data_IF_546591530246
#
_entry.id   IF_546591530246
#
_cell.length_a   1.000
_cell.length_b   1.000
_cell.length_c   1.000
_cell.angle_alpha   90.00
_cell.angle_beta   90.00
_cell.angle_gamma   90.00
#
_symmetry.space_group_name_H-M   'P 1'
#
loop_
_entity.id
_entity.type
_entity.pdbx_description
1 polymer ?
#
# COMPACT_ATOMS: atom_id res chain seq x y z
N UNK A 1 -21.44 -13.95 13.53
CA UNK A 1 -22.20 -13.04 13.65
C UNK A 1 -21.29 -11.94 13.13
N UNK A 2 -20.29 -10.82 14.24
CA UNK A 2 -19.67 -9.92 14.00
C UNK A 2 -18.76 -9.78 12.35
N UNK A 3 -18.38 -11.15 12.00
CA UNK A 3 -17.44 -11.21 10.74
C UNK A 3 -18.85 -11.25 9.67
N UNK A 4 -19.47 -11.95 9.52
CA UNK A 4 -20.62 -12.02 8.29
C UNK A 4 -21.26 -10.16 8.06
N UNK A 5 -21.66 -9.64 9.54
CA UNK A 5 -21.61 -8.12 9.35
C UNK A 5 -21.03 -7.70 8.63
N UNK A 6 -19.91 -7.71 9.28
CA UNK A 6 -18.59 -6.64 8.37
C UNK A 6 -18.26 -6.79 6.46
N UNK A 7 -18.70 -8.22 6.16
CA UNK A 7 -18.94 -8.88 4.91
C UNK A 7 -20.22 -8.04 4.42
N UNK A 8 -21.18 -7.73 4.73
CA UNK A 8 -22.04 -7.42 4.28
C UNK A 8 -21.91 -6.12 4.11
N UNK A 9 -21.54 -5.15 5.04
CA UNK A 9 -21.17 -3.65 4.99
C UNK A 9 -20.04 -3.55 4.05
N UNK A 10 -19.19 -4.42 3.63
CA UNK A 10 -17.85 -4.60 2.79
C UNK A 10 -18.83 -4.37 1.02
N UNK A 11 -20.11 -5.54 1.09
CA UNK A 11 -20.48 -5.39 0.05
C UNK A 11 -21.42 -4.91 -0.68
N UNK A 12 -22.26 -4.60 0.62
CA UNK A 12 -22.74 -2.77 0.64
C UNK A 12 -22.36 -1.74 0.13
N UNK A 13 -21.18 -1.58 0.58
CA UNK A 13 -20.52 -0.16 -0.07
C UNK A 13 -19.81 -0.83 -1.12
N UNK A 14 -19.24 -2.08 -1.53
CA UNK A 14 -18.52 -2.13 -2.33
C UNK A 14 -19.33 -1.99 -3.53
N UNK A 15 -20.49 -2.73 -4.15
CA UNK A 15 -21.24 -3.06 -4.89
C UNK A 15 -21.65 -1.33 -5.94
N UNK A 16 -22.81 -0.99 -4.78
CA UNK A 16 -22.84 0.39 -5.43
C UNK A 16 -21.78 1.07 -5.86
N UNK A 17 -20.59 1.49 -5.09
CA UNK A 17 -19.31 2.00 -5.52
C UNK A 17 -19.00 1.98 -6.84
N UNK A 18 -18.91 0.27 -6.96
CA UNK A 18 -18.56 -0.10 -8.38
C UNK A 18 -19.57 0.17 -9.54
N UNK A 19 -20.84 0.06 -9.18
CA UNK A 19 -21.52 0.32 -10.39
C UNK A 19 -21.68 1.91 -10.25
N UNK A 20 -21.26 2.55 -9.86
CA UNK A 20 -21.75 4.13 -9.72
C UNK A 20 -20.46 4.77 -10.75
N UNK A 21 -19.14 4.19 -10.02
CA UNK A 21 -17.76 4.21 -11.01
C UNK A 21 -17.47 3.58 -12.60
N UNK A 22 -18.70 2.31 -12.63
CA UNK A 22 -18.98 2.07 -13.94
C UNK A 22 -20.27 3.40 -14.73
N UNK A 23 -20.68 3.28 -14.29
CA UNK A 23 -21.55 4.11 -15.18
C UNK A 23 -20.63 5.50 -15.12
N UNK A 24 -20.27 6.15 -14.38
CA UNK A 24 -19.74 7.68 -14.32
C UNK A 24 -18.59 7.83 -15.54
N UNK A 25 -17.76 6.33 -14.86
CA UNK A 25 -16.10 6.35 -15.62
C UNK A 25 -16.14 6.70 -17.07
N UNK A 26 -17.63 5.70 -17.76
CA UNK A 26 -17.41 5.67 -19.44
C UNK A 26 -17.61 6.88 -20.12
N UNK A 27 -17.73 8.20 -19.14
CA UNK A 27 -17.68 10.17 -19.26
C UNK A 27 -16.80 10.01 -19.23
N UNK A 28 -16.12 9.42 -18.06
CA UNK A 28 -14.72 9.90 -17.48
C UNK A 28 -13.31 9.47 -18.42
N UNK A 29 -12.82 10.41 -19.45
CA UNK A 29 -11.55 9.90 -20.16
C UNK A 29 -10.45 9.77 -19.45
N UNK A 30 -10.02 10.24 -18.34
CA UNK A 30 -8.50 9.87 -17.14
C UNK A 30 -9.24 9.21 -15.78
N UNK A 31 -10.37 8.95 -15.73
CA UNK A 31 -11.28 8.45 -14.71
C UNK A 31 -10.76 9.69 -13.07
N UNK A 32 -10.82 10.66 -13.30
CA UNK A 32 -10.03 11.70 -12.74
C UNK A 32 -11.46 11.94 -11.38
N UNK A 33 -12.76 11.92 -12.18
CA UNK A 33 -13.98 12.47 -11.46
C UNK A 33 -14.20 11.04 -10.80
N UNK A 34 -14.39 10.25 -11.00
CA UNK A 34 -14.24 8.81 -10.51
C UNK A 34 -13.86 8.16 -9.16
N UNK A 35 -12.10 8.91 -9.54
CA UNK A 35 -11.55 8.88 -8.52
C UNK A 35 -11.77 9.02 -6.88
N UNK A 36 -12.59 9.99 -7.36
CA UNK A 36 -13.48 10.71 -5.55
C UNK A 36 -14.42 9.61 -4.96
N UNK A 37 -15.19 9.02 -5.99
CA UNK A 37 -15.83 7.80 -5.27
C UNK A 37 -14.85 6.92 -4.57
N UNK A 38 -13.77 6.65 -5.42
CA UNK A 38 -12.99 5.52 -4.92
C UNK A 38 -12.19 6.01 -3.69
N UNK A 39 -12.13 7.40 -3.57
CA UNK A 39 -11.75 7.70 -2.38
C UNK A 39 -12.76 7.31 -1.14
N UNK A 40 -13.92 7.87 -1.54
CA UNK A 40 -14.93 7.69 -0.19
C UNK A 40 -15.39 6.32 0.00
N UNK A 41 -15.43 5.37 -1.30
CA UNK A 41 -15.38 4.16 -0.71
C UNK A 41 -14.49 3.53 -0.18
N UNK A 42 -13.39 3.94 -0.48
CA UNK A 42 -11.83 2.97 0.56
C UNK A 42 -11.92 3.74 2.06
N UNK A 43 -12.63 5.19 1.87
CA UNK A 43 -12.86 5.26 3.53
C UNK A 43 -13.45 4.58 3.97
N UNK A 44 -14.96 4.49 3.72
CA UNK A 44 -15.92 3.54 4.02
C UNK A 44 -15.46 2.17 4.70
N UNK A 45 -14.47 1.27 3.56
CA UNK A 45 -13.72 -0.19 3.95
C UNK A 45 -13.29 0.45 4.99
N UNK A 46 -12.30 1.07 5.42
CA UNK A 46 -11.54 1.43 6.53
C UNK A 46 -12.21 1.68 7.84
N UNK A 47 -13.18 2.54 7.83
CA UNK A 47 -13.97 3.22 9.05
C UNK A 47 -14.74 1.57 8.98
N UNK A 48 -15.55 0.43 8.53
CA UNK A 48 -16.06 -0.45 8.68
C UNK A 48 -15.70 -1.35 9.13
N UNK A 49 -14.30 -1.74 8.88
CA UNK A 49 -13.35 -2.43 9.51
C UNK A 49 -12.54 -2.08 10.97
N UNK A 50 -12.80 -0.54 11.50
CA UNK A 50 -12.29 -0.65 12.47
C UNK A 50 -10.71 0.30 12.55
N UNK A 51 -10.27 0.08 11.08
CA UNK A 51 -8.75 0.41 10.83
C UNK A 51 -8.48 1.78 11.22
N UNK A 52 -7.47 2.20 11.55
CA UNK A 52 -6.95 3.84 11.55
C UNK A 52 -5.56 3.64 11.23
N UNK A 53 -5.15 4.54 10.33
CA UNK A 53 -4.05 5.23 10.03
C UNK A 53 -3.34 6.36 10.44
N UNK A 54 -1.75 6.00 10.42
CA UNK A 54 -0.90 6.79 10.72
C UNK A 54 0.20 7.03 9.58
N UNK A 55 -0.30 8.02 9.24
CA UNK A 55 0.84 8.59 7.75
C UNK A 55 2.26 9.23 8.45
N UNK A 56 3.16 8.81 7.75
CA UNK A 56 4.32 10.36 7.87
C UNK A 56 5.50 10.03 6.46
N UNK A 57 6.23 10.94 6.44
CA UNK A 57 6.81 11.28 5.45
C UNK A 57 6.15 11.75 4.24
N UNK A 58 5.51 11.99 4.29
CA UNK A 58 4.43 12.86 3.10
C UNK A 58 5.12 14.32 2.41
N UNK A 59 5.96 15.04 3.45
CA UNK A 59 7.13 16.02 3.04
C UNK A 59 8.28 15.87 2.18
N UNK A 60 8.50 14.17 2.09
CA UNK A 60 9.55 13.56 0.96
C UNK A 60 8.73 13.64 -0.51
N UNK A 61 7.48 13.90 -0.78
CA UNK A 61 7.04 13.77 -1.82
C UNK A 61 6.83 15.65 -2.20
N UNK A 62 6.57 15.86 -2.96
CA UNK A 62 5.94 17.21 -4.24
C UNK A 62 4.57 16.76 -4.63
N UNK A 63 3.33 17.11 -4.29
CA UNK A 63 2.21 16.93 -4.27
C UNK A 63 2.11 17.36 -6.32
N UNK A 64 2.39 18.34 -6.95
CA UNK A 64 2.83 18.63 -8.12
C UNK A 64 3.25 17.97 -9.26
N UNK A 65 4.16 16.72 -8.51
CA UNK A 65 4.76 16.36 -9.14
C UNK A 65 4.48 14.53 -9.27
N UNK A 66 4.37 14.38 -10.64
CA UNK A 66 4.06 12.21 -10.29
C UNK A 66 5.20 11.65 -9.99
N UNK A 67 5.05 10.36 -9.27
CA UNK A 67 5.54 9.06 -9.19
C UNK A 67 5.05 7.60 -8.91
N UNK A 68 6.16 7.03 -9.49
CA UNK A 68 5.76 5.89 -9.43
C UNK A 68 6.11 5.32 -7.92
N UNK A 69 4.61 4.88 -6.96
CA UNK A 69 4.24 4.76 -5.61
C UNK A 69 4.91 3.16 -5.57
N UNK A 70 6.07 2.62 -5.16
CA UNK A 70 6.24 1.06 -5.19
C UNK A 70 5.96 1.03 -3.37
N UNK A 71 5.45 -0.39 -3.22
CA UNK A 71 4.44 -0.23 -1.85
C UNK A 71 4.46 -1.93 -1.75
N UNK A 72 5.10 -2.40 -0.22
CA UNK A 72 5.16 -4.07 -0.26
C UNK A 72 3.81 -4.52 0.33
N UNK A 73 3.56 -5.49 -0.46
CA UNK A 73 1.88 -6.08 -0.01
C UNK A 73 1.59 -7.42 0.79
N UNK A 74 0.84 -7.18 1.36
CA UNK A 74 0.67 -7.73 2.43
C UNK A 74 -1.19 -8.60 2.74
N UNK A 75 -2.31 -7.21 2.14
CA UNK A 75 -3.38 -7.36 2.53
C UNK A 75 -4.19 -7.28 1.14
N UNK A 76 -5.22 -7.34 1.34
CA UNK A 76 -5.94 -6.59 0.42
C UNK A 76 -6.15 -4.97 0.80
N UNK A 77 -6.41 -4.93 2.07
CA UNK A 77 -6.65 -3.80 2.57
C UNK A 77 -5.67 -2.43 2.14
N UNK A 78 -4.57 -2.77 1.81
CA UNK A 78 -3.10 -2.18 1.52
C UNK A 78 -3.75 -0.88 -0.02
N UNK A 79 -4.74 -1.28 -0.79
CA UNK A 79 -5.09 -0.10 -1.62
C UNK A 79 -6.09 0.73 -1.12
N UNK A 80 -7.30 0.44 -0.42
CA UNK A 80 -7.97 1.69 0.53
C UNK A 80 -7.12 2.54 1.09
N UNK A 81 -5.83 1.63 2.00
CA UNK A 81 -4.83 1.89 2.67
C UNK A 81 -3.88 3.40 1.85
N UNK A 82 -3.43 2.62 1.19
CA UNK A 82 -2.42 3.67 -0.17
C UNK A 82 -3.35 4.98 -0.78
N UNK A 83 -5.20 4.66 -1.35
CA UNK A 83 -5.69 5.79 -1.38
C UNK A 83 -6.21 6.85 -0.16
N UNK A 84 -6.27 6.32 0.75
CA UNK A 84 -6.43 7.47 1.40
C UNK A 84 -4.93 7.93 2.18
N UNK A 85 -3.76 7.30 2.37
CA UNK A 85 -2.56 7.62 2.91
C UNK A 85 -1.92 8.99 2.12
N UNK A 86 -2.32 8.69 0.80
CA UNK A 86 -1.56 9.64 -0.29
C UNK A 86 -2.91 10.53 -1.28
N UNK A 87 -3.60 12.00 -0.35
CA UNK A 87 -4.79 12.05 -0.25
C UNK A 87 -4.56 13.17 -1.83
N UNK A 88 -3.40 14.19 -1.51
CA UNK A 88 -2.33 14.71 -2.56
C UNK A 88 -2.25 14.24 -4.00
N UNK A 89 -2.90 12.80 -4.06
CA UNK A 89 -2.35 11.81 -5.77
C UNK A 89 -3.56 11.43 -5.63
N UNK A 90 -3.59 11.56 -7.55
CA UNK A 90 -4.29 10.91 -8.41
C UNK A 90 -3.67 9.46 -8.74
N UNK A 91 -4.26 8.13 -7.81
CA UNK A 91 -3.43 6.86 -8.21
C UNK A 91 -4.06 5.69 -9.31
N UNK A 92 -3.24 5.28 -9.86
CA UNK A 92 -3.60 4.05 -10.70
C UNK A 92 -2.83 3.03 -10.58
N UNK A 93 -3.42 1.65 -10.38
CA UNK A 93 -2.62 0.26 -10.42
C UNK A 93 -2.06 0.16 -11.49
N UNK A 94 -0.79 -0.79 -11.48
CA UNK A 94 -0.62 -1.63 -12.45
C UNK A 94 -0.99 -3.10 -11.82
N UNK A 95 -1.81 -3.72 -12.60
CA UNK A 95 -2.40 -4.87 -11.91
C UNK A 95 -2.71 -6.22 -12.79
N UNK A 96 -2.45 -7.12 -12.79
CA UNK A 96 -2.55 -8.55 -13.40
C UNK A 96 -4.10 -8.54 -14.46
N UNK A 97 -4.16 -8.78 -15.72
CA UNK A 97 -5.12 -8.71 -16.77
C UNK A 97 -6.69 -9.49 -15.95
N UNK A 98 -5.75 -10.44 -15.32
CA UNK A 98 -6.79 -11.74 -14.96
C UNK A 98 -8.32 -11.16 -13.95
N UNK A 99 -8.01 -9.43 -13.14
CA UNK A 99 -8.73 -9.21 -12.40
C UNK A 99 -9.94 -8.50 -13.20
N UNK A 100 -9.43 -8.42 -14.32
CA UNK A 100 -10.66 -7.43 -15.29
C UNK A 100 -11.98 -8.77 -15.11
N UNK A 101 -11.55 -9.82 -14.99
CA UNK A 101 -12.70 -10.82 -15.50
C UNK A 101 -13.34 -11.01 -14.04
N UNK A 102 -13.36 -10.65 -12.68
CA UNK A 102 -14.24 -10.36 -11.58
C UNK A 102 -15.53 -9.19 -12.08
N UNK A 103 -16.38 -10.16 -11.69
CA UNK A 103 -17.45 -8.98 -12.20
C UNK A 103 -17.56 -7.79 -11.38
N UNK A 104 -18.14 -6.65 -11.68
CA UNK A 104 -18.25 -5.32 -10.97
C UNK A 104 -16.96 -4.70 -10.50
N UNK A 105 -15.86 -5.69 -10.07
CA UNK A 105 -14.61 -4.94 -9.70
C UNK A 105 -13.89 -4.96 -10.88
N UNK A 106 -13.85 -6.03 -12.11
CA UNK A 106 -13.14 -6.19 -12.91
C UNK A 106 -13.75 -4.29 -13.95
N UNK A 107 -14.50 -4.55 -14.16
CA UNK A 107 -15.57 -3.53 -14.91
C UNK A 107 -15.16 -1.70 -14.43
N UNK A 108 -15.40 -2.03 -12.70
CA UNK A 108 -14.68 -0.54 -12.04
C UNK A 108 -12.94 -0.10 -12.22
N UNK A 109 -12.54 -1.05 -12.44
CA UNK A 109 -10.82 -1.35 -12.33
C UNK A 109 -10.61 -0.77 -14.14
N UNK A 110 -11.77 -1.24 -14.96
CA UNK A 110 -11.55 -0.93 -16.67
C UNK A 110 -12.04 0.51 -16.76
N UNK A 111 -13.06 0.98 -16.08
CA UNK A 111 -13.68 2.22 -16.66
C UNK A 111 -12.84 3.41 -15.59
N UNK A 112 -12.33 3.03 -14.19
CA UNK A 112 -11.47 3.85 -13.48
C UNK A 112 -10.27 3.96 -14.31
N UNK A 113 -9.79 3.30 -15.35
CA UNK A 113 -8.58 3.64 -16.15
C UNK A 113 -7.14 3.47 -15.39
N UNK A 114 -7.73 1.87 -14.45
CA UNK A 114 -6.29 1.42 -14.32
C UNK A 114 -5.53 0.57 -15.46
N UNK A 115 -4.17 0.17 -15.02
CA UNK A 115 -3.63 -0.46 -15.93
C UNK A 115 -3.51 -1.66 -15.45
N UNK A 116 -4.01 -2.58 -16.97
CA UNK A 116 -3.95 -4.13 -16.41
C UNK A 116 -2.72 -4.21 -17.32
N UNK A 117 -2.11 -5.54 -16.89
CA UNK A 117 -0.89 -6.18 -17.84
C UNK A 117 -0.79 -7.90 -17.68
N UNK A 118 -0.79 -8.14 -19.09
CA UNK A 118 -0.61 -9.91 -18.87
C UNK A 118 0.97 -9.96 -19.03
N UNK A 119 1.41 -10.27 -17.55
CA UNK A 119 2.92 -10.34 -17.82
C UNK A 119 3.41 -11.53 -18.59
N UNK A 120 2.53 -12.42 -19.05
CA UNK A 120 3.02 -13.66 -19.64
C UNK A 120 3.83 -13.18 -21.69
N UNK A 121 2.53 -11.92 -21.82
CA UNK A 121 2.69 -11.54 -22.74
C UNK A 121 3.82 -10.13 -23.01
N UNK A 122 4.98 -10.28 -23.81
CA UNK A 122 5.44 -8.83 -23.86
C UNK A 122 5.38 -8.11 -24.48
N UNK A 123 4.47 -8.03 -25.45
CA UNK A 123 3.70 -7.09 -26.39
C UNK A 123 2.65 -6.59 -25.54
N UNK A 124 1.92 -6.96 -24.63
CA UNK A 124 1.13 -6.59 -23.62
C UNK A 124 1.69 -5.75 -22.62
N UNK A 125 3.04 -5.76 -22.13
CA UNK A 125 3.69 -5.30 -21.30
C UNK A 125 4.38 -4.20 -21.71
N UNK A 126 4.38 -4.05 -22.97
CA UNK A 126 4.90 -2.54 -23.78
C UNK A 126 3.72 -1.86 -23.99
N UNK A 127 2.25 -2.29 -24.33
CA UNK A 127 1.23 -1.53 -24.48
C UNK A 127 1.17 -0.84 -23.18
N UNK A 128 0.99 -1.69 -22.08
CA UNK A 128 0.61 -1.12 -21.05
C UNK A 128 2.01 0.13 -20.21
N UNK A 129 3.02 0.02 -21.05
CA UNK A 129 4.08 1.13 -20.97
C UNK A 129 3.72 2.35 -21.13
N UNK A 130 3.34 2.21 -22.42
CA UNK A 130 2.43 3.72 -23.06
C UNK A 130 1.54 3.83 -22.38
N UNK A 131 0.47 3.12 -21.93
CA UNK A 131 -0.69 3.63 -21.21
C UNK A 131 -0.29 3.99 -19.82
N UNK A 132 0.71 3.56 -18.99
CA UNK A 132 1.26 3.99 -18.63
C UNK A 132 1.89 5.46 -18.50
N UNK A 133 2.97 5.99 -19.18
CA UNK A 133 3.11 7.03 -19.82
C UNK A 133 2.13 7.92 -19.56
N UNK A 134 1.17 7.86 -20.83
CA UNK A 134 -0.17 8.52 -21.09
C UNK A 134 -0.84 8.91 -19.84
N UNK A 135 -1.00 8.11 -19.00
CA UNK A 135 -1.83 8.30 -17.63
C UNK A 135 -1.19 9.60 -16.67
N UNK A 136 0.63 9.41 -16.84
CA UNK A 136 1.35 10.17 -16.32
C UNK A 136 1.45 11.53 -16.36
N UNK A 137 1.38 11.57 -17.68
CA UNK A 137 1.51 13.07 -18.30
C UNK A 137 -0.28 13.48 -18.40
N UNK A 138 -1.66 13.33 -17.49
CA UNK A 138 -2.31 14.13 -17.36
C UNK A 138 -2.48 14.20 -16.07
N UNK A 139 -1.19 14.02 -14.88
CA UNK A 139 -1.13 14.32 -14.07
C UNK A 139 -1.29 13.39 -12.48
N UNK A 140 -1.67 11.76 -13.40
CA UNK A 140 -1.87 10.88 -12.34
C UNK A 140 -0.19 9.95 -11.93
N UNK A 141 -0.57 9.63 -10.70
CA UNK A 141 0.67 9.06 -10.26
C UNK A 141 0.07 7.50 -10.75
N UNK A 142 1.37 6.40 -10.20
CA UNK A 142 0.97 4.91 -10.40
C UNK A 142 1.54 4.48 -9.11
N UNK A 143 0.85 3.48 -8.77
CA UNK A 143 1.14 2.40 -7.96
C UNK A 143 1.24 1.35 -8.17
N UNK A 144 2.72 0.47 -7.63
CA UNK A 144 2.77 -0.40 -8.01
C UNK A 144 3.24 -1.56 -6.63
N UNK A 145 3.32 -2.87 -6.87
CA UNK A 145 3.12 -3.75 -5.59
C UNK A 145 4.46 -4.50 -6.38
N UNK A 146 5.67 -4.06 -6.09
CA UNK A 146 7.31 -5.01 -6.84
C UNK A 146 6.82 -6.32 -6.73
N UNK A 147 6.82 -6.92 -5.65
CA UNK A 147 6.38 -8.29 -4.87
C UNK A 147 5.59 -9.13 -6.05
N UNK A 148 4.37 -8.33 -6.91
CA UNK A 148 3.72 -8.61 -7.61
C UNK A 148 2.14 -10.18 -7.55
N UNK A 149 2.58 -10.16 -6.09
CA UNK A 149 1.58 -10.99 -5.36
C UNK A 149 1.65 -10.54 -3.57
N UNK A 150 0.57 -10.59 -2.63
CA UNK A 150 0.57 -10.36 -1.28
C UNK A 150 1.33 -11.66 -0.77
N UNK A 151 2.27 -11.21 0.43
CA UNK A 151 2.93 -11.68 1.05
C UNK A 151 1.65 -12.90 1.98
N UNK A 152 2.40 -13.92 2.44
CA UNK A 152 1.37 -15.05 3.12
C UNK A 152 2.01 -15.25 4.65
N UNK A 153 2.96 -14.47 4.42
CA UNK A 153 3.61 -14.24 6.33
C UNK A 153 4.28 -13.12 6.94
N UNK A 154 3.65 -11.71 6.01
CA UNK A 154 4.17 -10.48 6.51
C UNK A 154 5.21 -10.29 5.79
N UNK A 155 6.68 -10.94 5.85
CA UNK A 155 7.42 -10.66 5.35
C UNK A 155 7.76 -9.96 4.01
N UNK A 156 8.70 -9.18 3.44
CA UNK A 156 8.83 -8.48 2.06
C UNK A 156 9.50 -9.98 1.09
N UNK A 157 8.34 -9.95 0.16
CA UNK A 157 8.79 -10.55 -0.82
C UNK A 157 9.81 -10.08 -2.10
N UNK A 158 10.63 -10.86 -2.88
CA UNK A 158 11.39 -10.51 -4.15
C UNK A 158 10.82 -9.42 -4.68
N UNK A 159 11.05 -8.26 -5.04
CA UNK A 159 11.07 -7.07 -6.21
C UNK A 159 11.20 -8.28 -7.89
N UNK A 160 10.08 -7.70 -8.19
CA UNK A 160 9.70 -8.12 -10.16
C UNK A 160 10.42 -6.69 -10.87
N UNK A 161 11.10 -7.41 -12.08
CA UNK A 161 11.85 -6.27 -12.48
C UNK A 161 10.59 -5.37 -13.05
N UNK A 162 9.75 -5.77 -13.73
CA UNK A 162 8.59 -5.10 -14.40
C UNK A 162 8.38 -3.65 -13.60
N UNK A 163 7.91 -3.25 -12.64
CA UNK A 163 7.86 -1.96 -12.06
C UNK A 163 8.94 -1.03 -12.18
N UNK A 164 9.93 -1.45 -12.34
CA UNK A 164 11.60 -0.72 -12.02
C UNK A 164 11.63 -0.34 -13.56
N UNK A 165 11.59 -1.47 -14.39
CA UNK A 165 11.57 -0.97 -15.59
C UNK A 165 11.04 0.05 -16.15
N UNK A 166 9.41 0.38 -15.62
CA UNK A 166 8.36 1.23 -16.03
C UNK A 166 9.16 2.49 -15.63
N UNK A 167 10.02 2.74 -14.36
CA UNK A 167 10.18 3.41 -14.00
C UNK A 167 11.38 4.37 -14.55
N UNK A 168 12.30 3.56 -15.05
CA UNK A 168 13.43 3.58 -15.77
C UNK A 168 13.09 4.75 -17.12
N UNK A 169 12.17 3.58 -18.20
CA UNK A 169 11.57 3.95 -18.93
C UNK A 169 10.70 5.42 -19.66
N UNK A 170 10.04 5.21 -18.23
CA UNK A 170 9.25 6.29 -18.17
C UNK A 170 10.18 7.95 -17.80
N UNK A 171 11.23 7.26 -16.99
CA UNK A 171 12.26 8.44 -16.17
C UNK A 171 11.28 9.52 -14.96
N UNK A 172 10.38 8.44 -14.93
CA UNK A 172 9.63 8.49 -13.26
C UNK A 172 10.36 8.51 -12.23
N UNK A 173 10.32 9.27 -11.01
CA UNK A 173 10.99 9.23 -10.03
C UNK A 173 9.94 7.93 -8.74
N UNK A 174 10.69 7.07 -8.16
CA UNK A 174 10.13 5.96 -7.37
C UNK A 174 9.73 6.64 -5.98
N UNK A 175 9.00 6.61 -5.58
CA UNK A 175 8.46 6.80 -4.28
C UNK A 175 8.21 5.55 -3.16
N UNK A 176 8.88 5.34 -2.60
CA UNK A 176 8.91 3.84 -2.04
C UNK A 176 7.70 4.06 -0.64
N UNK A 177 6.95 3.34 -0.65
CA UNK A 177 5.81 2.96 0.84
C UNK A 177 5.82 2.15 1.49
N UNK A 178 6.04 2.21 2.53
CA UNK A 178 5.84 1.27 3.47
C UNK A 178 4.60 0.82 4.66
N UNK A 179 3.64 0.10 3.92
CA UNK A 179 2.78 -0.43 5.00
C UNK A 179 3.09 -1.09 6.01
N UNK A 180 3.05 -0.71 7.43
CA UNK A 180 3.11 -2.12 8.62
C UNK A 180 1.88 -2.28 9.30
N UNK A 181 1.57 -3.04 9.35
CA UNK A 181 0.57 -4.18 10.14
C UNK A 181 -0.92 -4.57 9.68
N UNK A 182 -0.66 -4.12 8.14
CA UNK A 182 -1.85 -4.58 7.45
C UNK A 182 -2.22 -6.09 7.44
N UNK A 183 -1.00 -6.96 7.17
CA UNK A 183 -1.02 -8.26 7.58
C UNK A 183 -2.22 -9.06 8.85
N UNK A 184 -1.45 -8.51 10.29
CA UNK A 184 -2.17 -8.62 11.23
C UNK A 184 -3.93 -8.49 10.97
N UNK A 185 -3.99 -7.41 10.48
CA UNK A 185 -5.51 -7.36 10.50
C UNK A 185 -6.00 -7.50 9.36
N UNK A 186 -5.66 -8.35 8.20
CA UNK A 186 -6.45 -8.60 7.18
C UNK A 186 -5.49 -9.77 6.82
N UNK A 187 -5.05 -10.88 7.03
CA UNK A 187 -3.62 -12.20 6.28
C UNK A 187 -4.97 -12.16 4.89
N UNK A 188 -3.48 -12.80 3.79
CA UNK A 188 -4.06 -13.75 3.13
C UNK A 188 -4.24 -14.74 3.04
N UNK A 189 -5.51 -14.93 2.44
CA UNK A 189 -6.51 -15.67 2.65
C UNK A 189 -7.99 -15.82 3.56
N UNK A 190 -7.19 -14.97 4.24
CA UNK A 190 -8.08 -14.90 6.12
C UNK A 190 -9.52 -13.60 5.42
N UNK A 191 -10.62 -13.59 5.68
CA UNK A 191 -11.69 -12.39 5.16
C UNK A 191 -12.30 -11.82 6.37
N UNK A 192 -11.51 -12.10 7.76
CA UNK A 192 -12.09 -11.83 9.10
C UNK A 192 -11.11 -10.08 9.33
N UNK A 193 -11.77 -9.04 8.89
CA UNK A 193 -10.91 -7.86 9.03
C UNK A 193 -10.90 -7.84 10.54
N UNK A 194 -10.09 -7.46 11.40
CA UNK A 194 -9.70 -7.05 12.84
C UNK A 194 -9.35 -5.22 13.02
N UNK A 195 -9.71 -5.20 14.23
CA UNK A 195 -9.22 -3.80 14.11
C UNK A 195 -8.09 -3.46 14.74
N UNK A 196 -7.71 -1.85 14.05
CA UNK A 196 -6.41 -2.24 14.72
C UNK A 196 -5.69 -0.61 14.08
N UNK A 197 -4.25 -0.58 14.19
CA UNK A 197 -3.92 0.75 13.44
C UNK A 197 -2.77 0.39 12.13
N UNK A 198 -2.66 1.02 11.21
CA UNK A 198 -1.42 1.12 10.05
C UNK A 198 -0.76 2.02 9.93
N UNK A 199 0.56 1.74 10.14
CA UNK A 199 0.97 2.67 10.06
C UNK A 199 2.03 2.84 8.20
N UNK A 200 2.04 4.01 7.52
CA UNK A 200 1.90 4.17 6.37
C UNK A 200 3.27 5.31 6.08
N UNK A 201 4.60 4.63 5.99
CA UNK A 201 5.88 5.65 6.02
C UNK A 201 6.04 5.63 4.44
N UNK A 202 5.83 6.86 4.20
CA UNK A 202 6.61 7.63 2.69
C UNK A 202 7.96 7.64 2.59
N UNK A 203 8.92 7.08 1.88
CA UNK A 203 10.40 7.64 2.06
C UNK A 203 10.82 8.57 1.02
N UNK A 204 11.89 8.85 0.89
CA UNK A 204 12.43 9.50 0.26
C UNK A 204 12.27 9.18 -1.12
N UNK A 205 11.92 9.92 -2.58
CA UNK A 205 11.96 9.69 -3.75
C UNK A 205 12.93 9.29 -4.34
N UNK A 206 13.60 8.18 -4.84
CA UNK A 206 14.48 7.34 -6.10
C UNK A 206 14.54 8.13 -6.88
N UNK A 207 15.77 8.66 -7.69
CA UNK A 207 15.79 9.52 -8.88
C UNK A 207 16.33 7.83 -9.75
N UNK A 208 15.35 8.04 -11.02
CA UNK A 208 15.85 6.93 -11.97
C UNK A 208 16.99 6.80 -12.88
N UNK A 209 17.27 8.41 -12.83
CA UNK A 209 18.42 9.28 -14.24
C UNK A 209 19.15 8.37 -14.26
N UNK A 210 19.90 7.75 -13.31
CA UNK A 210 21.37 6.81 -13.01
C UNK A 210 20.79 5.87 -13.56
N UNK A 211 19.78 5.11 -13.82
CA UNK A 211 19.14 3.43 -14.31
C UNK A 211 19.08 3.60 -15.44
N UNK A 212 20.00 2.40 -15.96
CA UNK A 212 19.48 1.59 -16.85
C UNK A 212 18.79 0.54 -16.54
N UNK A 213 17.95 -0.04 -18.16
CA UNK A 213 17.37 -1.64 -17.93
C UNK A 213 19.02 -2.60 -17.65
N UNK A 214 19.97 -2.55 -17.56
CA UNK A 214 21.05 -3.18 -17.58
C UNK A 214 21.16 -3.20 -15.65
N UNK A 215 21.08 -1.90 -14.82
CA UNK A 215 21.20 -1.85 -13.68
C UNK A 215 19.97 -2.03 -12.84
N UNK A 216 18.84 -2.38 -13.83
CA UNK A 216 17.91 -2.88 -12.81
C UNK A 216 17.57 -3.50 -11.33
N UNK A 217 19.09 -4.44 -10.95
CA UNK A 217 19.12 -5.23 -10.39
C UNK A 217 19.50 -4.19 -9.01
N UNK A 218 20.16 -3.21 -8.91
CA UNK A 218 20.81 -2.34 -8.28
C UNK A 218 19.45 -1.41 -8.06
N UNK A 219 19.16 -0.70 -8.84
CA UNK A 219 17.47 -0.31 -8.49
C UNK A 219 16.80 -0.78 -7.83
N UNK A 220 16.32 -2.08 -7.77
CA UNK A 220 15.70 -3.25 -6.64
C UNK A 220 16.15 -3.29 -5.46
N UNK A 221 17.34 -3.18 -5.36
CA UNK A 221 18.06 -3.36 -3.89
C UNK A 221 18.04 -2.58 -2.98
N UNK A 222 18.00 -1.23 -3.64
CA UNK A 222 17.70 -0.24 -2.80
C UNK A 222 16.31 0.22 -2.69
N UNK A 223 15.17 -0.07 -3.63
CA UNK A 223 14.29 0.37 -2.79
C UNK A 223 13.53 -0.87 -2.14
N UNK A 224 14.04 -1.97 -2.19
CA UNK A 224 13.74 -2.87 -1.51
C UNK A 224 14.05 -2.69 0.04
N UNK A 225 15.58 -2.22 0.29
CA UNK A 225 16.66 -1.83 1.45
C UNK A 225 15.70 -1.00 2.39
N UNK A 226 15.06 -0.09 1.35
CA UNK A 226 14.32 1.57 2.23
C UNK A 226 12.67 1.11 2.62
N UNK A 227 12.35 0.03 2.00
CA UNK A 227 11.10 -0.32 2.05
C UNK A 227 11.33 -1.22 3.89
N UNK A 228 12.27 -1.98 3.37
CA UNK A 228 12.46 -2.94 4.77
C UNK A 228 13.13 -2.67 6.01
N UNK A 229 13.72 -1.39 5.90
CA UNK A 229 14.27 -0.72 7.03
C UNK A 229 12.89 -0.18 7.55
N UNK A 230 12.26 0.79 6.96
CA UNK A 230 11.01 1.29 7.62
C UNK A 230 10.18 0.26 8.19
N UNK A 231 10.15 -1.07 7.66
CA UNK A 231 8.94 -2.65 8.42
C UNK A 231 9.51 -2.41 9.78
N UNK A 232 11.36 -2.71 9.81
CA UNK A 232 12.19 -3.14 10.59
C UNK A 232 11.64 -2.00 11.80
N UNK A 233 11.97 -1.01 11.79
CA UNK A 233 11.70 0.28 12.56
C UNK A 233 10.40 0.60 13.06
N UNK A 234 9.03 -0.15 12.40
CA UNK A 234 7.53 -0.47 13.12
C UNK A 234 7.69 -1.28 13.94
N UNK A 235 8.30 -2.56 13.53
CA UNK A 235 8.42 -3.70 14.51
C UNK A 235 8.90 -3.35 15.53
N UNK A 236 10.09 -2.05 15.96
CA UNK A 236 10.35 -2.29 17.44
C UNK A 236 9.44 -1.42 18.01
N UNK A 237 8.84 -0.69 17.74
CA UNK A 237 7.90 0.39 18.67
C UNK A 237 6.79 -0.47 18.95
N UNK A 238 6.03 -1.92 17.85
CA UNK A 238 5.21 -2.60 18.56
C UNK A 238 5.38 -3.40 19.36
N UNK A 239 6.58 -3.32 20.41
CA UNK A 239 6.89 -4.64 21.39
C UNK A 239 6.72 -3.86 22.49
N UNK A 240 6.14 -3.85 23.41
CA UNK A 240 6.11 -3.28 25.04
C UNK A 240 7.32 -3.64 24.92
N UNK A 241 8.47 -3.17 26.16
CA UNK A 241 9.30 -3.85 26.88
C UNK A 241 8.82 -4.40 27.89
N UNK A 242 8.93 -5.65 27.84
CA UNK A 242 8.32 -6.81 28.40
C UNK A 242 8.93 -5.98 30.26
N UNK A 243 8.25 -5.92 31.01
CA UNK A 243 8.51 -5.48 32.91
C UNK A 243 10.08 -5.65 32.98
N UNK A 244 10.84 -4.56 32.84
CA UNK A 244 11.48 -3.97 34.33
C UNK A 244 10.91 -3.83 35.38
N UNK A 245 10.27 -4.96 36.15
CA UNK A 245 10.43 -5.26 37.43
C UNK A 245 11.46 -5.00 38.37
N UNK A 246 11.54 -3.88 38.55
CA UNK A 246 12.60 -3.22 39.83
C UNK A 246 12.24 -4.03 40.91
N UNK A 247 12.49 -4.88 41.25
CA UNK A 247 12.47 -5.33 42.89
C UNK A 247 13.16 -4.53 43.75
N UNK A 248 12.51 -3.59 44.49
CA UNK A 248 13.05 -2.86 45.77
C UNK A 248 13.11 -3.82 46.46
N UNK A 249 14.25 -4.39 47.00
CA UNK A 249 14.39 -4.95 47.85
C UNK A 249 14.61 -4.10 49.26
N UNK A 250 13.76 -3.82 49.86
CA UNK A 250 14.22 -2.90 51.24
C UNK A 250 14.71 -3.78 51.93
N UNK A 251 16.14 -3.37 52.40
CA UNK A 251 17.03 -3.74 53.50
C UNK A 251 16.47 -3.32 54.82
N UNK A 252 15.66 -3.85 55.58
CA UNK A 252 15.35 -3.53 56.83
C UNK A 252 16.32 -4.03 57.91
N UNK A 253 17.04 -2.79 58.25
CA UNK A 253 18.04 -2.41 59.25
C UNK A 253 17.58 -3.06 60.78
N UNK A 254 17.64 -4.10 61.15
CA UNK A 254 17.36 -4.06 62.40
C UNK A 254 18.18 -3.66 63.40
N UNK A 255 17.84 -2.69 64.47
CA UNK A 255 18.92 -1.31 65.18
C UNK A 255 18.84 -2.61 66.66
N UNK A 256 19.60 -3.53 66.99
CA UNK A 256 19.66 -3.98 68.20
C UNK A 256 20.28 -2.71 69.18
N UNK A 257 19.76 -2.53 69.92
CA UNK A 257 20.30 -2.00 71.38
C UNK A 257 21.05 -3.33 72.34
N UNK A 258 22.02 -2.68 72.80
CA UNK A 258 22.53 -3.00 73.85
C UNK A 258 22.87 -2.15 74.51
N UNK A 259 22.58 -2.37 76.19
CA UNK A 259 22.11 -2.15 77.03
C UNK A 259 23.66 -2.54 77.84
N UNK A 260 24.48 -1.51 78.85
CA UNK A 260 25.37 -1.60 79.54
C UNK A 260 26.24 -0.86 79.66
#
# INVERSE_FOLDING_TARGET
MIYSFKLLVISVVTVPAALLIVLLGIFDRYGKHVYGITRLWSWMLLMAGGVGLKVTGLSHIDPKRQYIFMANHQSHIDIPILIQSLPAFQLRWIAKRELLWVPFFGWAMWTAKHITVDRSDRMDALGSLKKAKERMKSGISLVIFPEGTRSSNGHLLPFKRGGLLLAVRTQTPIAPVTISGSWAILPKGDWRIRRGQIEVTVGPPVSVKNYRPGTLRALSAHVQELIEDNLQSASQFKTPKSGETQSTTAAGQSMKKRTV
#
